data_IF_634941626458
#
_entry.id   IF_634941626458
#
_cell.length_a   1.000
_cell.length_b   1.000
_cell.length_c   1.000
_cell.angle_alpha   90.00
_cell.angle_beta   90.00
_cell.angle_gamma   90.00
#
_symmetry.space_group_name_H-M   'P 1'
#
loop_
_entity.id
_entity.type
_entity.pdbx_description
1 polymer ?
#
# COMPACT_ATOMS: atom_id res chain seq x y z
N UNK A 1 26.21 5.29 -29.99
CA UNK A 1 26.03 7.01 -28.55
C UNK A 1 25.72 7.85 -29.17
N UNK A 2 25.30 8.37 -30.12
CA UNK A 2 24.33 8.94 -30.92
C UNK A 2 22.74 9.10 -30.33
N UNK A 3 22.49 7.94 -30.64
CA UNK A 3 20.95 6.95 -30.64
C UNK A 3 20.55 7.61 -29.25
N UNK A 4 21.36 7.68 -28.16
CA UNK A 4 20.98 7.59 -26.72
C UNK A 4 20.61 8.88 -26.33
N UNK A 5 21.15 10.08 -27.36
CA UNK A 5 21.39 11.72 -26.73
C UNK A 5 20.23 12.09 -27.37
N UNK A 6 19.49 11.51 -28.72
CA UNK A 6 18.70 11.85 -29.25
C UNK A 6 17.16 11.34 -28.60
N UNK A 7 17.12 10.36 -28.13
CA UNK A 7 16.12 9.66 -27.34
C UNK A 7 15.90 10.58 -25.69
N UNK A 8 16.78 11.09 -25.37
CA UNK A 8 16.77 11.53 -23.78
C UNK A 8 16.40 13.16 -23.91
N UNK A 9 16.65 13.75 -25.45
CA UNK A 9 15.95 15.09 -25.57
C UNK A 9 14.44 15.00 -25.90
N UNK A 10 13.52 13.99 -25.48
CA UNK A 10 12.22 13.80 -25.94
C UNK A 10 11.64 13.24 -24.56
N UNK A 11 12.53 13.30 -23.23
CA UNK A 11 11.80 12.24 -22.07
C UNK A 11 12.55 14.04 -21.76
N UNK A 12 10.73 14.34 -20.91
CA UNK A 12 10.56 15.40 -19.75
C UNK A 12 10.42 15.01 -18.52
N UNK A 13 12.24 14.72 -17.81
CA UNK A 13 12.55 14.02 -16.67
C UNK A 13 11.92 14.72 -15.73
N UNK A 14 11.65 16.23 -15.21
CA UNK A 14 10.42 16.53 -14.63
C UNK A 14 8.75 16.03 -14.49
N UNK A 15 8.71 15.93 -15.82
CA UNK A 15 6.93 15.31 -16.13
C UNK A 15 7.03 14.14 -15.17
N UNK A 16 8.28 13.64 -16.01
CA UNK A 16 8.09 11.55 -15.03
C UNK A 16 8.40 11.80 -13.80
N UNK A 17 9.14 12.67 -13.47
CA UNK A 17 9.07 12.79 -11.69
C UNK A 17 7.84 13.40 -11.03
N UNK A 18 7.40 14.38 -11.24
CA UNK A 18 6.03 14.70 -11.43
C UNK A 18 4.99 13.82 -11.24
N UNK A 19 4.76 12.57 -12.38
CA UNK A 19 3.86 11.95 -12.14
C UNK A 19 3.90 10.52 -11.55
N UNK A 20 5.25 10.18 -11.37
CA UNK A 20 5.60 9.25 -10.47
C UNK A 20 5.32 9.88 -8.74
N UNK A 21 5.34 10.76 -8.54
CA UNK A 21 4.73 11.97 -7.45
C UNK A 21 3.67 11.56 -6.95
N UNK A 22 2.93 12.07 -7.95
CA UNK A 22 1.46 12.19 -7.64
C UNK A 22 0.47 10.85 -7.67
N UNK A 23 1.47 9.82 -8.82
CA UNK A 23 0.89 8.15 -8.51
C UNK A 23 1.11 7.94 -7.27
N UNK A 24 2.00 7.95 -6.72
CA UNK A 24 2.57 7.45 -5.51
C UNK A 24 1.60 8.21 -4.64
N UNK A 25 1.41 9.70 -4.77
CA UNK A 25 0.45 10.67 -3.72
C UNK A 25 -0.93 9.93 -3.95
N UNK A 26 -1.56 9.52 -5.23
CA UNK A 26 -3.04 9.34 -5.36
C UNK A 26 -2.78 7.70 -5.07
N UNK A 27 -2.02 6.75 -5.36
CA UNK A 27 -2.09 5.74 -4.46
C UNK A 27 -2.04 5.57 -2.92
N UNK A 28 -1.32 6.15 -2.02
CA UNK A 28 -1.38 6.07 -0.97
C UNK A 28 -2.94 6.94 -0.32
N UNK A 29 -3.27 7.72 -1.27
CA UNK A 29 -4.34 8.66 -0.50
C UNK A 29 -5.43 7.89 -1.08
N UNK A 30 -6.20 6.86 -2.13
CA UNK A 30 -6.79 6.13 -1.85
C UNK A 30 -6.64 5.18 -0.87
N UNK A 31 -5.51 4.83 -0.45
CA UNK A 31 -5.47 3.96 0.32
C UNK A 31 -6.06 4.15 1.88
N UNK A 32 -5.71 5.30 1.83
CA UNK A 32 -5.80 5.89 3.34
C UNK A 32 -7.60 6.60 3.30
N UNK A 33 -8.38 6.48 1.87
CA UNK A 33 -9.38 7.04 2.34
C UNK A 33 -10.37 5.74 2.73
N UNK A 34 -9.60 4.64 1.51
CA UNK A 34 -10.41 3.11 2.10
C UNK A 34 -10.37 2.53 3.64
N UNK A 35 -9.34 3.45 4.09
CA UNK A 35 -9.36 2.94 5.60
C UNK A 35 -10.16 3.73 6.49
N UNK A 36 -9.75 5.36 5.81
CA UNK A 36 -11.09 6.25 6.76
C UNK A 36 -12.44 5.51 6.38
N UNK A 37 -13.12 5.25 5.48
CA UNK A 37 -13.70 4.54 5.14
C UNK A 37 -14.78 3.46 5.97
N UNK A 38 -13.68 2.80 6.61
CA UNK A 38 -13.97 1.78 7.65
C UNK A 38 -14.83 2.22 8.90
N UNK A 39 -14.29 3.43 9.30
CA UNK A 39 -14.71 3.78 10.54
C UNK A 39 -14.49 2.47 11.86
N UNK A 40 -13.52 1.71 11.47
CA UNK A 40 -12.97 0.90 13.10
C UNK A 40 -11.82 1.43 13.81
N UNK A 41 -11.89 1.07 15.06
CA UNK A 41 -11.13 1.57 16.30
C UNK A 41 -9.69 0.98 15.37
N UNK A 42 -8.54 2.34 15.51
CA UNK A 42 -7.41 2.05 15.10
C UNK A 42 -6.12 1.61 16.55
N UNK A 43 -6.11 0.54 16.38
CA UNK A 43 -5.26 0.19 17.15
C UNK A 43 -3.58 0.71 17.18
N UNK A 44 -3.11 0.66 15.97
CA UNK A 44 -1.74 1.25 15.62
C UNK A 44 -1.66 1.31 14.31
N UNK A 45 -0.37 1.99 14.21
CA UNK A 45 0.17 2.10 12.39
C UNK A 45 1.42 2.08 12.77
N UNK A 46 2.11 1.46 11.96
CA UNK A 46 3.70 1.36 11.60
C UNK A 46 4.22 1.75 10.25
N UNK A 47 5.63 2.24 10.30
CA UNK A 47 6.14 2.26 9.58
C UNK A 47 7.49 1.43 8.98
N UNK A 48 7.16 0.68 8.08
CA UNK A 48 8.51 -0.31 7.67
C UNK A 48 9.01 0.37 6.29
N UNK A 49 9.77 -0.81 6.29
CA UNK A 49 10.33 -0.92 4.36
C UNK A 49 9.30 -1.16 3.40
N UNK A 50 8.02 -1.54 3.90
CA UNK A 50 6.99 -2.23 2.85
C UNK A 50 6.04 -1.04 2.73
N UNK A 51 6.46 0.24 3.87
CA UNK A 51 5.46 1.30 3.66
C UNK A 51 4.72 1.40 4.56
N UNK A 52 3.17 1.90 5.15
CA UNK A 52 2.81 2.59 6.52
C UNK A 52 1.67 0.81 6.39
N UNK A 53 1.89 0.15 7.42
CA UNK A 53 0.99 -0.74 8.03
C UNK A 53 0.09 -0.32 9.14
N UNK A 54 -1.38 -0.28 8.57
CA UNK A 54 -2.38 0.21 9.51
C UNK A 54 -2.89 -1.27 10.67
N UNK A 55 -3.07 -1.28 11.72
CA UNK A 55 -3.19 -2.33 12.73
C UNK A 55 -5.02 -1.69 13.32
N UNK A 56 -6.10 -2.86 12.56
CA UNK A 56 -7.33 -2.63 13.14
C UNK A 56 -7.75 -3.81 14.31
N UNK A 57 -8.82 -3.19 15.03
CA UNK A 57 -9.17 -4.27 15.67
C UNK A 57 -10.34 -5.30 15.53
N UNK A 58 -11.03 -4.72 14.64
CA UNK A 58 -12.07 -5.52 14.06
C UNK A 58 -11.70 -6.19 12.68
N UNK A 59 -12.70 -7.23 12.64
CA UNK A 59 -12.67 -8.59 11.58
C UNK A 59 -12.33 -7.64 10.50
N UNK A 60 -11.51 -7.87 9.38
CA UNK A 60 -12.17 -7.26 7.74
C UNK A 60 -12.77 -8.22 7.47
N UNK A 61 -13.87 -7.52 7.13
CA UNK A 61 -14.97 -7.64 6.49
C UNK A 61 -14.39 -7.77 4.87
N UNK A 62 -14.78 -9.15 4.09
CA UNK A 62 -14.67 -9.33 2.74
C UNK A 62 -14.98 -8.40 1.59
N UNK A 63 -15.58 -6.90 2.11
CA UNK A 63 -16.24 -6.06 0.82
C UNK A 63 -14.71 -5.35 0.80
N UNK A 64 -14.56 -4.71 2.07
CA UNK A 64 -13.24 -3.86 2.59
C UNK A 64 -12.08 -4.64 2.28
N UNK A 65 -11.57 -5.54 2.10
CA UNK A 65 -10.78 -6.54 1.82
C UNK A 65 -10.49 -6.22 0.24
N UNK A 66 -11.48 -6.56 -0.65
CA UNK A 66 -11.39 -5.92 -1.98
C UNK A 66 -11.60 -4.51 -2.34
N UNK A 67 -12.41 -4.11 -1.47
CA UNK A 67 -12.12 -2.30 -2.07
C UNK A 67 -10.54 -1.75 -1.42
N UNK A 68 -10.10 -2.54 -0.69
CA UNK A 68 -8.25 -1.96 -0.47
C UNK A 68 -7.67 -2.43 -1.73
N UNK A 69 -8.22 -3.36 -2.05
CA UNK A 69 -7.26 -3.93 -3.49
C UNK A 69 -7.30 -3.65 -5.08
N UNK A 70 -8.75 -3.51 -4.77
CA UNK A 70 -9.08 -3.12 -6.26
C UNK A 70 -9.30 -1.41 -6.27
N UNK A 71 -9.48 -0.32 -5.35
CA UNK A 71 -9.44 0.82 -5.32
C UNK A 71 -8.60 1.66 -5.27
N UNK A 72 -7.27 1.15 -4.90
CA UNK A 72 -5.91 1.69 -5.24
C UNK A 72 -5.39 1.28 -6.61
N UNK A 73 -5.70 -0.10 -6.95
CA UNK A 73 -5.48 -0.51 -8.17
C UNK A 73 -6.23 0.01 -9.48
N UNK A 74 -7.32 0.19 -9.41
CA UNK A 74 -8.00 1.21 -10.90
C UNK A 74 -7.27 2.82 -10.72
N UNK A 75 -7.31 3.26 -9.42
CA UNK A 75 -6.75 4.67 -9.41
C UNK A 75 -4.94 4.53 -9.99
N UNK A 76 -4.39 3.73 -9.49
CA UNK A 76 -3.06 3.59 -10.27
C UNK A 76 -2.87 3.45 -11.56
N UNK A 77 -3.93 2.65 -12.08
CA UNK A 77 -4.21 2.02 -13.67
C UNK A 77 -4.05 3.20 -14.31
N UNK A 78 -5.46 3.77 -13.58
CA UNK A 78 -6.05 5.06 -13.97
C UNK A 78 -4.84 6.71 -14.54
N UNK A 79 -4.10 6.34 -13.44
CA UNK A 79 -2.81 7.20 -13.57
C UNK A 79 -1.56 6.92 -14.79
N UNK A 80 -1.37 5.95 -14.48
CA UNK A 80 -0.43 5.15 -14.96
C UNK A 80 -1.17 5.49 -17.02
N UNK A 81 -1.82 5.10 -17.19
CA UNK A 81 -2.58 5.28 -18.70
C UNK A 81 -2.64 6.80 -18.83
N UNK A 82 -3.41 7.50 -18.13
CA UNK A 82 -3.63 9.25 -18.38
C UNK A 82 -2.33 9.23 -18.33
N UNK A 83 -1.36 9.44 -17.79
CA UNK A 83 0.07 9.63 -17.33
C UNK A 83 1.15 9.41 -18.51
N UNK A 84 1.02 8.01 -18.96
CA UNK A 84 2.07 7.48 -20.07
C UNK A 84 1.64 7.77 -21.16
N UNK A 85 0.18 7.49 -21.43
CA UNK A 85 -0.09 7.23 -23.10
C UNK A 85 -1.46 8.63 -23.28
N UNK A 86 -1.45 9.53 -22.34
CA UNK A 86 -2.28 11.07 -23.09
C UNK A 86 -1.61 12.15 -23.57
N UNK A 87 -1.78 13.07 -24.12
CA UNK A 87 -0.80 14.28 -24.75
C UNK A 87 -0.12 14.77 -23.28
N UNK A 88 0.10 14.34 -22.08
CA UNK A 88 0.54 15.03 -21.23
C UNK A 88 1.77 13.61 -20.83
N UNK A 89 2.00 12.72 -21.26
CA UNK A 89 3.11 11.92 -21.58
C UNK A 89 4.41 12.70 -21.15
N UNK A 90 5.59 12.10 -20.42
CA UNK A 90 6.63 12.27 -20.23
C UNK A 90 7.78 11.90 -21.36
N UNK A 91 7.19 10.36 -21.24
CA UNK A 91 8.21 9.82 -21.87
C UNK A 91 7.52 9.39 -23.20
N UNK A 92 8.19 9.00 -24.64
CA UNK A 92 7.74 9.09 -26.27
C UNK A 92 7.36 7.26 -25.98
N UNK A 93 6.21 6.69 -25.39
CA UNK A 93 5.93 5.18 -25.73
C UNK A 93 5.15 4.70 -26.47
N UNK A 94 5.18 3.73 -26.98
CA UNK A 94 4.29 3.01 -28.06
C UNK A 94 3.28 3.10 -28.41
N UNK A 95 2.19 3.64 -28.64
CA UNK A 95 0.44 3.46 -28.53
C UNK A 95 -0.14 1.75 -28.76
N UNK A 96 0.88 0.96 -29.03
CA UNK A 96 0.31 -0.65 -29.14
C UNK A 96 0.15 -0.96 -28.08
N UNK A 97 -1.80 -1.45 -27.93
CA UNK A 97 -2.44 -2.05 -26.87
C UNK A 97 -1.59 -3.33 -26.23
N UNK A 98 -1.18 -3.88 -27.04
CA UNK A 98 -0.27 -4.62 -26.49
C UNK A 98 1.08 -4.14 -24.82
N UNK A 99 1.69 -3.09 -25.42
CA UNK A 99 2.43 -2.16 -24.52
C UNK A 99 1.99 -1.83 -23.69
N UNK A 100 0.95 -1.19 -23.71
CA UNK A 100 -0.23 -0.57 -23.06
C UNK A 100 -0.41 -1.43 -21.77
N UNK A 101 -0.95 -2.54 -21.64
CA UNK A 101 -1.54 -3.38 -21.09
C UNK A 101 -0.25 -3.79 -20.03
N UNK A 102 1.15 -4.17 -21.13
CA UNK A 102 2.27 -4.45 -20.31
C UNK A 102 3.01 -3.48 -19.12
N UNK A 103 2.88 -2.28 -19.35
CA UNK A 103 3.29 -1.72 -18.89
C UNK A 103 2.33 -1.15 -17.60
N UNK A 104 1.28 -0.71 -17.88
CA UNK A 104 0.06 -0.05 -16.88
C UNK A 104 -0.01 -1.68 -15.69
N UNK A 105 -0.08 -2.95 -16.39
CA UNK A 105 -0.39 -4.09 -15.20
C UNK A 105 1.25 -4.13 -14.66
N UNK A 106 2.02 -3.64 -15.12
CA UNK A 106 3.60 -3.71 -14.21
C UNK A 106 3.37 -3.03 -13.29
N UNK A 107 3.33 -1.80 -13.31
CA UNK A 107 3.21 -0.82 -12.12
C UNK A 107 1.39 -1.06 -11.67
N UNK A 108 0.78 -1.36 -11.68
CA UNK A 108 -0.48 -1.45 -10.86
C UNK A 108 0.10 -3.04 -10.32
N UNK A 109 0.40 -4.17 -10.77
CA UNK A 109 1.31 -4.89 -9.79
C UNK A 109 2.21 -4.66 -8.80
N UNK A 110 2.91 -3.94 -9.40
CA UNK A 110 4.09 -3.67 -7.99
C UNK A 110 3.54 -2.89 -7.19
N UNK A 111 2.75 -1.67 -7.38
CA UNK A 111 1.57 -1.05 -6.29
C UNK A 111 1.23 -2.02 -5.26
N UNK A 112 0.15 -2.74 -5.87
CA UNK A 112 -0.59 -3.53 -5.06
C UNK A 112 0.01 -4.82 -4.59
N UNK A 113 1.29 -5.38 -4.83
CA UNK A 113 1.93 -6.80 -4.85
C UNK A 113 1.68 -6.91 -3.31
N UNK A 114 2.18 -5.88 -2.36
CA UNK A 114 2.20 -5.52 -0.63
C UNK A 114 0.49 -6.39 -0.40
N UNK A 115 -0.45 -5.45 -1.17
CA UNK A 115 -1.90 -5.75 -0.67
C UNK A 115 -2.56 -7.08 -1.03
N UNK A 116 -2.09 -7.40 -2.82
CA UNK A 116 -2.36 -8.92 -2.50
C UNK A 116 -1.53 -10.19 -1.93
N UNK A 117 -0.75 -9.86 -1.43
CA UNK A 117 0.20 -10.62 -0.61
C UNK A 117 -0.72 -10.52 0.95
N UNK A 118 -0.95 -9.31 1.29
CA UNK A 118 -1.96 -9.73 2.78
C UNK A 118 -3.15 -9.94 2.69
N UNK A 119 -4.20 -9.94 1.76
CA UNK A 119 -5.34 -10.40 1.54
C UNK A 119 -5.02 -11.78 1.43
N UNK A 120 -4.09 -12.41 0.35
CA UNK A 120 -4.05 -13.75 0.31
C UNK A 120 -3.89 -14.52 1.75
N UNK A 121 -3.17 -14.30 2.71
CA UNK A 121 -3.19 -14.30 4.00
C UNK A 121 -4.08 -14.54 4.96
N UNK A 122 -4.54 -12.85 4.74
CA UNK A 122 -6.17 -13.02 5.19
C UNK A 122 -6.97 -14.43 4.77
N UNK A 123 -6.97 -13.93 3.30
CA UNK A 123 -8.17 -15.66 3.07
C UNK A 123 -7.52 -17.03 3.12
N UNK A 124 -6.04 -17.32 3.66
CA UNK A 124 -5.71 -18.53 4.02
C UNK A 124 -5.71 -18.69 5.01
N UNK A 125 -5.39 -17.75 6.22
CA UNK A 125 -5.44 -17.87 7.59
C UNK A 125 -6.77 -16.92 7.92
N UNK A 126 -7.42 -16.66 8.17
CA UNK A 126 -8.60 -16.15 8.91
C UNK A 126 -8.27 -16.10 10.54
N UNK A 127 -7.33 -14.75 10.87
CA UNK A 127 -7.00 -14.75 11.88
C UNK A 127 -7.49 -13.55 12.84
N UNK A 128 -8.67 -13.94 13.74
CA UNK A 128 -9.43 -13.12 14.17
C UNK A 128 -8.98 -12.32 15.37
N UNK A 129 -9.16 -11.01 15.26
CA UNK A 129 -9.35 -10.36 16.80
C UNK A 129 -7.67 -10.32 17.19
N UNK A 130 -7.31 -10.94 18.59
CA UNK A 130 -6.05 -10.73 19.04
C UNK A 130 -5.11 -11.63 17.98
N UNK A 131 -5.41 -12.36 17.55
CA UNK A 131 -4.53 -12.87 17.15
C UNK A 131 -3.70 -12.34 15.49
N UNK A 132 -4.64 -11.56 15.06
CA UNK A 132 -3.75 -10.66 13.90
C UNK A 132 -3.18 -9.73 14.28
N UNK A 133 -3.11 -9.09 15.62
CA UNK A 133 -2.52 -8.40 15.95
C UNK A 133 -1.37 -8.58 16.43
N UNK A 134 -1.42 -9.94 16.67
CA UNK A 134 0.22 -10.62 17.19
C UNK A 134 0.64 -10.98 15.91
N UNK A 135 0.38 -11.14 15.23
CA UNK A 135 1.15 -11.54 14.07
C UNK A 135 1.37 -10.30 13.05
N UNK A 136 0.81 -9.60 13.26
CA UNK A 136 0.97 -7.95 12.39
C UNK A 136 1.97 -7.53 13.42
N UNK A 137 2.15 -7.77 14.77
CA UNK A 137 3.44 -7.05 15.22
C UNK A 137 4.80 -7.84 15.50
N UNK A 138 4.28 -9.45 15.20
CA UNK A 138 5.62 -10.20 14.82
C UNK A 138 6.22 -10.03 13.26
N UNK A 139 5.23 -9.80 12.31
CA UNK A 139 6.04 -9.19 11.05
C UNK A 139 6.48 -8.21 11.31
N UNK A 140 6.31 -6.82 11.68
CA UNK A 140 6.57 -5.50 11.86
C UNK A 140 7.83 -5.78 12.83
N UNK A 141 7.76 -6.60 14.03
CA UNK A 141 9.20 -6.29 14.09
C UNK A 141 10.50 -7.01 13.44
N UNK A 142 10.37 -8.25 12.39
CA UNK A 142 11.09 -8.85 11.65
C UNK A 142 11.25 -7.74 10.43
N UNK A 143 10.08 -6.88 10.21
CA UNK A 143 10.93 -6.04 9.15
C UNK A 143 11.27 -4.51 9.46
N UNK A 144 11.61 -4.71 10.85
CA UNK A 144 12.44 -3.32 11.91
C UNK A 144 11.51 -1.80 11.48
N UNK A 145 10.15 -2.51 11.45
CA UNK A 145 9.33 -1.55 11.40
C UNK A 145 9.03 -0.52 12.61
N UNK A 146 8.93 0.59 12.47
CA UNK A 146 8.72 1.21 13.46
C UNK A 146 6.72 1.61 13.92
N UNK A 147 6.59 1.02 15.02
CA UNK A 147 5.18 0.76 15.51
C UNK A 147 4.95 1.92 16.34
N UNK A 148 3.85 3.41 16.29
CA UNK A 148 2.95 3.59 16.97
C UNK A 148 1.54 3.45 17.13
N UNK A 149 1.34 3.26 18.48
CA UNK A 149 0.10 2.85 19.46
C UNK A 149 -0.96 3.97 19.50
N UNK A 150 -2.15 3.84 19.34
CA UNK A 150 -2.70 4.73 20.37
C UNK A 150 -3.44 4.91 21.07
N UNK A 151 -3.75 5.83 22.20
CA UNK A 151 -3.96 5.43 23.69
C UNK A 151 -5.17 4.21 23.16
N UNK A 152 -6.04 4.50 21.95
CA UNK A 152 -7.13 2.93 22.09
C UNK A 152 -6.43 1.62 21.97
N UNK A 153 -5.47 1.95 21.35
CA UNK A 153 -3.94 0.02 21.16
C UNK A 153 -4.19 0.43 22.53
N UNK A 154 -3.38 1.14 23.07
CA UNK A 154 -2.37 0.61 24.58
C UNK A 154 -4.12 0.39 25.37
N UNK A 155 -4.93 0.85 25.39
CA UNK A 155 -5.70 0.53 26.87
C UNK A 155 -6.57 -1.26 25.90
N UNK A 156 -6.78 -1.19 24.89
CA UNK A 156 -7.21 -2.51 24.22
C UNK A 156 -5.61 -3.46 24.28
N UNK A 157 -4.98 -3.53 24.36
CA UNK A 157 -3.64 -4.41 24.65
C UNK A 157 -3.53 -4.39 26.05
N UNK A 158 -3.53 -3.74 26.80
CA UNK A 158 -3.38 -3.86 27.92
C UNK A 158 -4.90 -4.54 28.83
N UNK A 159 -6.01 -4.41 28.18
CA UNK A 159 -7.04 -4.94 28.60
C UNK A 159 -7.58 -6.93 28.21
N UNK A 160 -7.00 -7.09 27.00
CA UNK A 160 -6.76 -8.17 26.60
C UNK A 160 -5.64 -8.98 26.55
N UNK A 161 -4.42 -8.80 26.47
CA UNK A 161 -2.93 -9.44 26.42
C UNK A 161 -2.64 -9.21 28.56
N UNK A 162 -2.86 -8.16 29.03
CA UNK A 162 -2.22 -7.84 30.23
C UNK A 162 -1.00 -7.37 30.23
N UNK A 163 -0.62 -6.71 28.80
CA UNK A 163 0.58 -6.36 28.80
C UNK A 163 0.75 -5.01 28.28
N UNK A 164 1.80 -4.24 28.51
CA UNK A 164 2.14 -2.98 27.87
C UNK A 164 2.56 -2.92 26.27
N UNK A 165 1.96 -2.07 25.24
CA UNK A 165 2.62 -2.79 24.06
C UNK A 165 3.92 -2.51 23.69
N UNK A 166 4.87 -1.66 25.05
CA UNK A 166 6.20 -2.03 24.65
C UNK A 166 7.00 -3.67 25.38
N UNK A 167 6.23 -3.92 25.90
CA UNK A 167 6.53 -5.20 26.43
C UNK A 167 6.48 -6.63 25.77
N UNK A 168 4.80 -6.48 24.92
CA UNK A 168 5.04 -7.24 24.04
C UNK A 168 5.52 -7.42 22.56
N UNK A 169 6.12 -6.05 22.09
CA UNK A 169 7.22 -5.83 21.64
C UNK A 169 8.58 -6.51 21.80
N UNK A 170 8.45 -6.38 22.98
CA UNK A 170 10.14 -7.39 23.48
C UNK A 170 10.13 -8.93 23.54
N UNK A 171 8.37 -9.18 23.71
CA UNK A 171 8.52 -10.61 24.54
C UNK A 171 8.46 -11.64 23.16
N UNK A 172 7.69 -11.18 21.93
CA UNK A 172 7.38 -11.85 20.84
C UNK A 172 8.45 -11.24 19.66
#
# INVERSE_FOLDING_TARGET
MLRIVHSLHGMNVPGLVLLLLLWLLLFKGTRLLVTLLRHDPLVGWAIGPLGITIMFAHEPSILFIWLSLLCPAIVSGSVLYVGLFTPLSPVPLSHNPAVQVVVIGCGVLLSIMGDIFNAFQDLRHPLWGEARILRSIQWLRATWARVHFTPFGYSYLNDHFGSSPTDLWHAL
#
